data_IF_888166832460
#
_entry.id   IF_888166832460
#
_cell.length_a   1.000
_cell.length_b   1.000
_cell.length_c   1.000
_cell.angle_alpha   90.00
_cell.angle_beta   90.00
_cell.angle_gamma   90.00
#
_symmetry.space_group_name_H-M   'P 1'
#
loop_
_entity.id
_entity.type
_entity.pdbx_description
1 polymer ?
#
# COMPACT_ATOMS: atom_id res chain seq x y z
N UNK A 1 53.15 34.69 0.90
CA UNK A 1 52.40 34.31 -0.15
C UNK A 1 51.87 32.97 -0.34
N UNK A 2 51.55 32.54 1.65
CA UNK A 2 51.20 30.96 2.04
C UNK A 2 49.63 31.31 2.55
N UNK A 3 49.59 32.15 3.14
CA UNK A 3 48.09 32.36 3.62
C UNK A 3 47.13 32.32 2.52
N UNK A 4 47.27 33.42 1.33
CA UNK A 4 46.32 33.01 0.03
C UNK A 4 45.91 31.91 -0.33
N UNK A 5 46.44 30.71 -0.43
CA UNK A 5 46.63 29.36 -0.89
C UNK A 5 45.68 28.45 0.47
N UNK A 6 45.66 28.92 1.09
CA UNK A 6 45.52 28.25 2.14
C UNK A 6 43.82 28.41 2.39
N UNK A 7 43.36 29.60 1.93
CA UNK A 7 41.82 30.36 1.78
C UNK A 7 41.25 29.51 0.77
N UNK A 8 41.82 29.54 -0.13
CA UNK A 8 41.02 28.75 -1.78
C UNK A 8 41.13 27.62 -1.44
N UNK A 9 41.69 26.55 -0.59
CA UNK A 9 41.65 25.11 -0.32
C UNK A 9 40.71 24.52 0.85
N UNK A 10 40.43 25.82 1.74
CA UNK A 10 39.16 25.84 2.57
C UNK A 10 38.10 25.86 1.19
N UNK A 11 37.74 26.98 0.97
CA UNK A 11 36.63 27.45 0.01
C UNK A 11 36.38 26.42 -1.40
N UNK A 12 37.29 25.79 -1.78
CA UNK A 12 36.95 24.37 -2.64
C UNK A 12 36.31 23.24 -1.58
N UNK A 13 37.56 22.94 -0.70
CA UNK A 13 36.91 22.07 -0.15
C UNK A 13 35.52 22.27 0.95
N UNK A 14 34.90 23.85 1.11
CA UNK A 14 33.41 23.46 1.55
C UNK A 14 32.67 23.42 0.76
N UNK A 15 32.87 23.97 -0.73
CA UNK A 15 32.18 23.91 -1.86
C UNK A 15 31.74 21.83 -2.08
N UNK A 16 32.84 21.18 -2.15
CA UNK A 16 32.84 19.93 -1.95
C UNK A 16 31.65 19.36 -1.37
N UNK A 17 32.45 19.64 0.51
CA UNK A 17 31.30 19.21 0.93
C UNK A 17 30.04 19.41 1.01
N UNK A 18 29.57 20.67 0.22
CA UNK A 18 28.13 21.04 -0.16
C UNK A 18 27.45 20.66 -1.61
N UNK A 19 28.49 20.33 -2.31
CA UNK A 19 28.11 19.66 -3.51
C UNK A 19 27.84 17.66 -3.10
N UNK A 20 28.56 17.06 -2.68
CA UNK A 20 28.51 15.90 -1.86
C UNK A 20 27.52 15.72 -1.07
N UNK A 21 26.59 16.72 -0.10
CA UNK A 21 25.42 16.86 0.77
C UNK A 21 24.66 16.89 -0.29
N UNK A 22 24.23 17.72 -1.44
CA UNK A 22 23.28 17.31 -2.50
C UNK A 22 23.13 15.83 -2.80
N UNK A 23 24.31 15.17 -2.97
CA UNK A 23 23.83 13.95 -3.77
C UNK A 23 23.94 12.98 -3.06
N UNK A 24 23.92 13.50 -1.62
CA UNK A 24 23.07 12.48 -0.58
C UNK A 24 21.37 12.28 0.12
N UNK A 25 21.42 13.69 -0.45
CA UNK A 25 19.85 14.04 -0.08
C UNK A 25 19.33 13.95 -1.51
N UNK A 26 19.62 12.85 -2.04
CA UNK A 26 18.54 12.11 -3.21
C UNK A 26 18.17 11.13 -2.21
N UNK A 27 16.91 11.91 -1.47
CA UNK A 27 16.41 10.69 -1.00
C UNK A 27 15.59 9.52 -1.25
N UNK A 28 15.73 8.19 -0.76
CA UNK A 28 15.66 7.04 -0.75
C UNK A 28 13.76 8.08 -1.53
N UNK A 29 13.39 7.54 -2.02
CA UNK A 29 11.86 8.15 -2.31
C UNK A 29 11.28 6.90 -1.62
N UNK A 30 11.18 6.35 -1.18
CA UNK A 30 9.93 5.23 -0.28
C UNK A 30 9.01 5.15 -1.56
N UNK A 31 8.41 4.32 -2.06
CA UNK A 31 7.43 4.71 -2.57
C UNK A 31 5.65 4.23 -1.61
N UNK A 32 5.16 4.54 -2.24
CA UNK A 32 3.31 4.94 -1.51
C UNK A 32 2.91 3.71 -0.98
N UNK A 33 2.67 3.74 0.33
CA UNK A 33 2.11 2.49 1.04
C UNK A 33 1.49 2.99 2.21
N UNK A 34 -0.05 3.03 2.20
CA UNK A 34 -1.01 3.65 2.81
C UNK A 34 -1.95 2.40 3.44
N UNK A 35 -2.16 1.86 4.55
CA UNK A 35 -3.47 1.49 5.33
C UNK A 35 -4.42 2.13 5.59
N UNK A 36 -5.60 1.40 5.48
CA UNK A 36 -6.94 2.46 5.98
C UNK A 36 -7.71 1.30 6.87
N UNK A 37 -7.73 1.33 7.85
CA UNK A 37 -9.40 0.32 8.33
C UNK A 37 -10.64 0.19 7.83
N UNK A 38 -11.05 -0.82 7.79
CA UNK A 38 -12.31 -1.19 7.21
C UNK A 38 -12.78 -2.42 7.98
N UNK A 39 -14.03 -1.78 7.79
CA UNK A 39 -14.93 -3.57 8.33
C UNK A 39 -15.45 -4.12 7.56
N UNK A 40 -14.83 -5.20 6.66
CA UNK A 40 -15.33 -6.16 5.79
C UNK A 40 -16.55 -7.00 5.64
N UNK A 41 -17.11 -6.61 6.85
CA UNK A 41 -17.89 -7.41 7.42
C UNK A 41 -19.86 -6.75 7.08
N UNK A 42 -19.45 -6.11 6.97
CA UNK A 42 -21.11 -5.18 6.35
C UNK A 42 -20.88 -4.35 5.48
N UNK A 43 -21.57 -4.22 4.56
CA UNK A 43 -22.19 -3.40 3.57
C UNK A 43 -21.69 -2.27 3.66
N UNK A 44 -21.66 -1.68 2.57
CA UNK A 44 -22.05 0.30 2.46
C UNK A 44 -20.44 0.78 2.81
N UNK A 45 -19.45 -0.08 3.55
CA UNK A 45 -18.12 0.16 3.89
C UNK A 45 -17.25 1.09 3.38
N UNK A 46 -16.91 2.43 3.80
CA UNK A 46 -16.20 2.88 2.00
C UNK A 46 -14.88 4.12 2.92
N UNK A 47 -13.99 3.37 1.87
CA UNK A 47 -12.69 4.06 2.58
C UNK A 47 -11.79 5.08 0.69
N UNK A 48 -12.07 6.00 1.72
CA UNK A 48 -11.24 7.07 1.03
C UNK A 48 -9.60 7.22 0.65
N UNK A 49 -8.92 6.97 -0.17
CA UNK A 49 -7.33 7.36 -0.24
C UNK A 49 -6.98 8.75 -1.45
N UNK A 50 -7.04 9.64 -1.15
CA UNK A 50 -6.44 10.55 -2.29
C UNK A 50 -4.55 10.70 -2.22
N UNK A 51 -4.03 10.87 -3.16
CA UNK A 51 -2.57 10.28 -3.47
C UNK A 51 -2.20 11.05 -5.16
N UNK A 52 -0.86 11.53 -5.11
CA UNK A 52 -0.18 11.79 -6.14
C UNK A 52 1.14 10.96 -6.89
N UNK A 53 0.85 10.63 -7.99
CA UNK A 53 2.20 9.81 -8.65
C UNK A 53 2.88 10.81 -9.50
N UNK A 54 4.47 10.75 -8.69
CA UNK A 54 5.50 11.43 -9.64
C UNK A 54 5.96 10.64 -10.56
N UNK A 55 6.47 11.65 -11.91
CA UNK A 55 7.20 10.62 -13.05
C UNK A 55 7.66 9.83 -12.69
N UNK A 56 8.81 9.90 -11.51
CA UNK A 56 9.71 8.97 -10.72
C UNK A 56 8.91 8.02 -9.95
N UNK A 57 7.96 7.91 -9.60
CA UNK A 57 6.74 6.64 -9.00
C UNK A 57 5.97 6.22 -9.85
N UNK A 58 5.89 6.75 -11.21
CA UNK A 58 4.58 5.68 -12.02
C UNK A 58 5.39 4.42 -12.30
N UNK A 59 4.05 3.25 -12.22
CA UNK A 59 4.40 2.31 -11.94
C UNK A 59 3.50 1.22 -11.59
N UNK A 60 4.11 0.04 -11.24
CA UNK A 60 2.35 -1.11 -10.73
C UNK A 60 2.33 -0.68 -8.94
N UNK A 61 0.93 -0.64 -8.91
CA UNK A 61 0.51 -0.52 -7.69
C UNK A 61 -0.79 -1.22 -7.34
N UNK A 62 -0.93 -2.06 -6.22
CA UNK A 62 -1.82 -2.83 -5.86
C UNK A 62 -2.77 -2.51 -5.37
N UNK A 63 -3.97 -2.50 -4.45
CA UNK A 63 -5.38 -2.33 -3.79
C UNK A 63 -5.37 -3.78 -3.53
N UNK A 64 -5.60 -3.62 -2.15
CA UNK A 64 -5.54 -5.28 -1.31
C UNK A 64 -6.44 -4.86 -0.47
N UNK A 65 -7.23 -6.03 0.22
CA UNK A 65 -7.49 -6.17 1.33
C UNK A 65 -6.80 -7.22 2.60
N UNK A 66 -6.41 -6.13 3.75
CA UNK A 66 -5.48 -6.93 4.92
C UNK A 66 -6.20 -7.38 5.97
N UNK A 67 -6.39 -8.55 6.05
CA UNK A 67 -7.12 -9.40 7.60
C UNK A 67 -6.09 -10.01 8.44
N UNK A 68 -5.97 -9.40 9.44
CA UNK A 68 -5.75 -9.74 10.54
C UNK A 68 -5.37 -11.48 10.45
N UNK A 69 -4.11 -12.12 10.98
CA UNK A 69 -4.02 -12.96 11.00
C UNK A 69 -4.62 -13.96 12.61
N UNK A 70 -4.49 -13.06 13.24
CA UNK A 70 -4.86 -12.89 14.93
C UNK A 70 -3.56 -13.94 15.63
N UNK A 71 -3.96 -14.56 16.89
CA UNK A 71 -3.03 -14.84 17.71
C UNK A 71 -2.63 -16.46 17.59
N UNK A 72 -1.61 -17.19 17.70
CA UNK A 72 -1.72 -18.47 17.61
C UNK A 72 -2.35 -19.11 16.51
N UNK A 73 -1.24 -20.91 16.71
CA UNK A 73 -1.74 -21.22 15.30
C UNK A 73 -3.09 -22.08 15.32
N UNK A 74 -4.07 -21.78 15.94
CA UNK A 74 -5.25 -23.03 15.91
C UNK A 74 -6.12 -21.36 15.35
N UNK A 75 -6.16 -20.38 15.56
CA UNK A 75 -6.88 -18.76 14.59
C UNK A 75 -6.52 -18.65 13.48
N UNK A 76 -5.13 -18.78 13.16
CA UNK A 76 -4.62 -18.80 12.10
C UNK A 76 -5.14 -19.66 11.12
N UNK A 77 -5.13 -21.37 11.29
CA UNK A 77 -5.61 -22.41 10.67
C UNK A 77 -7.27 -22.01 10.78
N UNK A 78 -7.97 -21.96 11.45
CA UNK A 78 -9.13 -21.18 11.29
C UNK A 78 -9.63 -20.14 10.33
N UNK A 79 -9.04 -18.95 10.26
CA UNK A 79 -8.83 -17.99 9.37
C UNK A 79 -8.49 -18.40 8.24
N UNK A 80 -7.40 -18.99 8.09
CA UNK A 80 -7.04 -19.47 6.70
C UNK A 80 -8.30 -20.08 5.57
N UNK A 81 -9.03 -20.64 6.59
CA UNK A 81 -10.36 -21.30 5.85
C UNK A 81 -10.96 -20.03 5.50
N UNK A 82 -11.06 -19.10 5.95
CA UNK A 82 -11.90 -18.03 5.70
C UNK A 82 -11.33 -17.02 4.30
N UNK A 83 -10.27 -16.46 4.64
CA UNK A 83 -9.19 -16.08 3.89
C UNK A 83 -9.10 -16.70 2.15
N UNK A 84 -9.31 -17.85 2.26
CA UNK A 84 -7.94 -18.55 1.06
C UNK A 84 -6.96 -19.09 1.08
N UNK A 85 -6.56 -19.44 0.03
CA UNK A 85 -5.48 -19.93 -0.33
C UNK A 85 -5.17 -20.13 -1.33
N UNK A 86 -3.52 -20.45 -1.87
CA UNK A 86 -3.43 -20.98 -3.74
C UNK A 86 -4.19 -21.78 -4.26
N UNK A 87 -5.11 -22.62 -3.25
CA UNK A 87 -5.57 -24.08 -3.82
C UNK A 87 -7.12 -23.91 -3.70
N UNK A 88 -7.81 -23.01 -2.78
CA UNK A 88 -9.07 -22.56 -2.40
C UNK A 88 -9.46 -20.97 -2.13
N UNK A 89 -10.68 -20.65 -2.83
CA UNK A 89 -11.17 -19.07 -3.18
C UNK A 89 -11.03 -18.92 -1.62
N UNK A 90 -11.93 -19.48 -0.67
CA UNK A 90 -11.96 -18.87 0.63
C UNK A 90 -13.41 -18.20 -0.03
N UNK A 91 -14.04 -17.19 1.44
CA UNK A 91 -15.31 -16.97 1.63
C UNK A 91 -14.79 -15.04 0.72
N UNK A 92 -15.73 -15.29 -0.50
CA UNK A 92 -15.36 -13.95 -1.03
C UNK A 92 -15.91 -12.48 -0.77
N UNK A 93 -15.52 -11.93 -1.13
CA UNK A 93 -15.91 -9.88 -0.45
C UNK A 93 -15.94 -9.45 -1.95
N UNK A 94 -17.13 -9.15 -1.95
CA UNK A 94 -17.59 -8.05 -3.13
C UNK A 94 -17.31 -6.77 -2.91
N UNK A 95 -15.95 -6.09 -3.48
CA UNK A 95 -15.78 -4.62 -3.27
C UNK A 95 -16.50 -3.90 -4.49
N UNK A 96 -16.85 -2.75 -4.26
CA UNK A 96 -16.36 -1.59 -5.51
C UNK A 96 -15.07 -1.15 -5.68
N UNK A 97 -14.38 -1.08 -6.56
CA UNK A 97 -13.23 0.13 -6.72
C UNK A 97 -13.05 0.90 -7.53
N UNK A 98 -13.59 2.49 -7.13
CA UNK A 98 -13.70 3.82 -8.02
C UNK A 98 -12.05 4.56 -8.04
N UNK A 99 -11.51 4.80 -9.13
CA UNK A 99 -10.20 5.63 -8.93
C UNK A 99 -10.40 6.73 -10.19
N UNK A 100 -10.19 7.90 -9.91
CA UNK A 100 -10.47 8.97 -10.71
C UNK A 100 -8.81 9.73 -10.30
N UNK A 101 -8.31 9.55 -11.88
CA UNK A 101 -7.21 10.95 -12.20
C UNK A 101 -7.48 11.73 -12.68
N UNK A 102 -6.93 12.54 -12.21
CA UNK A 102 -7.09 14.04 -12.67
C UNK A 102 -8.74 14.65 -12.82
N UNK A 103 -9.61 14.08 -12.01
CA UNK A 103 -10.96 14.93 -12.51
C UNK A 103 -11.65 13.39 -13.19
N UNK A 104 -11.28 13.11 -13.96
CA UNK A 104 -11.57 11.67 -15.18
C UNK A 104 -11.43 10.32 -14.13
N UNK A 105 -12.31 9.61 -14.27
CA UNK A 105 -12.81 8.21 -14.11
C UNK A 105 -11.63 7.54 -14.86
N UNK A 106 -10.25 7.00 -13.85
CA UNK A 106 -9.40 6.02 -14.39
C UNK A 106 -9.70 4.29 -14.61
N UNK A 107 -10.46 3.99 -13.42
CA UNK A 107 -11.00 2.60 -13.18
C UNK A 107 -12.02 2.99 -12.59
N UNK A 108 -13.02 2.17 -12.76
CA UNK A 108 -14.86 1.79 -12.02
C UNK A 108 -15.05 0.44 -12.01
N UNK A 109 -14.77 -0.11 -11.21
CA UNK A 109 -15.61 -1.77 -11.15
C UNK A 109 -15.94 -1.74 -9.96
N UNK A 110 -16.77 -2.80 -10.08
CA UNK A 110 -17.29 -4.51 -9.10
C UNK A 110 -16.53 -5.56 -8.64
N UNK A 111 -15.67 -6.32 -8.47
CA UNK A 111 -15.08 -7.28 -8.23
C UNK A 111 -15.36 -7.94 -6.72
N UNK A 112 -15.31 -9.18 -7.04
CA UNK A 112 -15.38 -10.57 -6.42
C UNK A 112 -13.95 -10.65 -5.73
N UNK A 113 -13.51 -9.98 -5.12
CA UNK A 113 -12.72 -10.74 -3.52
C UNK A 113 -12.46 -12.15 -3.23
N UNK A 114 -11.36 -13.03 -3.66
CA UNK A 114 -11.24 -14.21 -3.54
C UNK A 114 -9.75 -14.08 -3.56
N UNK A 115 -9.28 -15.73 -2.27
CA UNK A 115 -7.84 -16.22 -2.45
C UNK A 115 -7.09 -15.07 -2.05
N UNK A 116 -6.05 -15.57 -1.38
CA UNK A 116 -5.00 -14.98 -0.40
C UNK A 116 -3.42 -15.06 -1.38
N UNK A 117 -2.87 -13.74 -1.46
CA UNK A 117 -1.43 -13.56 -2.49
C UNK A 117 -0.41 -13.61 -1.34
N UNK A 118 -0.79 -13.86 -0.17
CA UNK A 118 0.39 -14.11 0.89
C UNK A 118 0.26 -13.59 2.37
N UNK A 119 1.33 -13.22 3.03
CA UNK A 119 1.04 -12.78 4.13
C UNK A 119 2.18 -11.38 4.43
N UNK A 120 1.96 -10.43 4.93
CA UNK A 120 2.22 -9.46 5.11
C UNK A 120 2.40 -8.66 6.29
N UNK A 121 3.72 -8.00 6.98
CA UNK A 121 3.41 -7.37 8.55
C UNK A 121 3.50 -6.00 8.03
N UNK A 122 2.71 -5.11 8.82
CA UNK A 122 3.15 -3.75 8.80
C UNK A 122 2.78 -2.78 10.20
N UNK A 123 3.34 -1.66 10.28
CA UNK A 123 3.12 -0.87 11.69
C UNK A 123 1.52 -0.02 11.60
N UNK A 124 0.71 0.02 12.40
CA UNK A 124 -0.27 0.54 12.50
C UNK A 124 -0.34 0.79 13.87
N UNK A 125 -0.54 2.05 14.12
CA UNK A 125 -0.73 2.64 15.32
C UNK A 125 0.58 2.38 16.61
N UNK A 126 1.70 2.15 15.75
CA UNK A 126 2.52 1.79 16.57
C UNK A 126 2.66 -0.04 17.25
N UNK A 127 1.52 -0.39 16.57
CA UNK A 127 1.53 -1.90 16.62
C UNK A 127 2.05 -2.57 15.68
N UNK A 128 2.82 -3.36 15.79
CA UNK A 128 2.97 -4.80 14.78
C UNK A 128 2.01 -5.52 14.37
N UNK A 129 1.26 -5.66 13.03
CA UNK A 129 0.14 -6.24 12.51
C UNK A 129 0.69 -7.23 11.51
N UNK A 130 0.23 -8.14 11.53
CA UNK A 130 0.73 -9.53 10.39
C UNK A 130 -0.80 -10.02 9.87
N UNK A 131 -0.81 -9.84 9.02
CA UNK A 131 -2.26 -9.87 7.69
C UNK A 131 -1.47 -10.86 6.80
N UNK A 132 -3.26 -11.23 6.36
CA UNK A 132 -3.50 -11.84 4.85
C UNK A 132 -3.76 -10.74 4.28
N UNK A 133 -2.88 -11.28 3.00
CA UNK A 133 -2.89 -10.17 1.81
C UNK A 133 -3.97 -10.69 0.95
N UNK A 134 -5.45 -10.14 0.41
CA UNK A 134 -5.99 -10.70 -0.42
C UNK A 134 -6.16 -9.51 -1.82
N UNK A 135 -5.47 -9.76 -3.16
CA UNK A 135 -6.09 -8.80 -4.43
C UNK A 135 -7.20 -8.25 -4.51
N UNK A 136 -7.36 -6.94 -4.79
CA UNK A 136 -8.57 -6.03 -4.90
C UNK A 136 -8.49 -6.34 -6.50
N UNK A 137 -7.03 -5.15 -6.92
CA UNK A 137 -6.58 -5.08 -8.28
C UNK A 137 -5.16 -4.12 -8.45
N UNK A 138 -4.52 -4.75 -9.24
CA UNK A 138 -2.86 -4.47 -9.09
C UNK A 138 -3.27 -3.50 -11.09
N UNK A 139 -2.95 -2.34 -10.69
CA UNK A 139 -2.94 -1.17 -11.56
C UNK A 139 -1.72 -0.63 -12.30
N UNK A 140 -1.26 -0.51 -13.25
CA UNK A 140 -0.26 0.49 -14.27
C UNK A 140 -0.46 1.82 -13.57
N UNK A 141 -0.17 2.61 -12.74
CA UNK A 141 -0.79 4.10 -12.63
C UNK A 141 0.83 5.10 -13.09
N UNK A 142 0.24 5.77 -14.14
CA UNK A 142 0.65 7.01 -14.24
C UNK A 142 1.16 7.97 -13.58
N UNK A 143 1.57 9.16 -14.25
CA UNK A 143 2.09 10.27 -13.08
C UNK A 143 0.67 11.33 -13.11
N UNK A 144 -0.12 11.68 -11.98
CA UNK A 144 -1.24 12.43 -11.35
C UNK A 144 -2.13 12.69 -10.01
N UNK A 145 -2.99 13.17 -10.36
CA UNK A 145 -3.37 13.43 -8.52
C UNK A 145 -4.51 11.91 -8.58
N UNK A 146 -4.86 11.24 -8.12
CA UNK A 146 -5.81 10.23 -7.65
C UNK A 146 -6.72 10.50 -6.38
N UNK A 147 -7.88 9.88 -6.66
CA UNK A 147 -8.50 9.54 -5.87
C UNK A 147 -9.12 8.64 -5.92
N UNK A 148 -9.16 7.51 -4.91
CA UNK A 148 -9.39 6.12 -4.79
C UNK A 148 -10.80 5.74 -3.72
N UNK A 149 -11.85 5.56 -3.62
CA UNK A 149 -12.32 4.86 -3.27
C UNK A 149 -12.73 3.73 -3.31
N UNK A 150 -12.69 2.66 -2.48
CA UNK A 150 -12.97 1.21 -1.93
C UNK A 150 -14.53 0.96 -1.36
N UNK A 151 -15.44 -0.01 -1.08
CA UNK A 151 -16.87 0.31 -1.22
C UNK A 151 -17.39 -1.65 -0.97
N UNK A 152 -17.47 -1.69 0.44
CA UNK A 152 -18.02 -2.87 0.45
C UNK A 152 -19.71 -3.20 0.19
N UNK A 153 -19.59 -4.25 -0.63
CA UNK A 153 -20.97 -4.17 -1.52
C UNK A 153 -22.52 -5.07 -0.05
N UNK A 154 -21.59 -6.26 -0.17
CA UNK A 154 -22.26 -7.02 0.91
C UNK A 154 -21.81 -7.01 2.16
N UNK A 155 -22.76 -7.90 3.23
CA UNK A 155 -22.69 -8.20 4.53
C UNK A 155 -22.24 -9.55 3.92
N UNK A 156 -20.76 -9.56 5.04
CA UNK A 156 -19.62 -10.82 4.84
C UNK A 156 -19.85 -11.03 6.02
N UNK A 157 -20.71 -11.74 7.24
CA UNK A 157 -20.59 -11.89 8.80
C UNK A 157 -19.74 -12.87 9.45
N UNK A 158 -18.84 -14.04 8.67
CA UNK A 158 -17.73 -14.34 8.45
C UNK A 158 -16.74 -14.16 8.62
N UNK A 159 -16.27 -12.57 9.02
CA UNK A 159 -15.65 -11.64 9.13
C UNK A 159 -15.40 -10.98 10.08
N UNK A 160 -16.58 -11.23 10.80
CA UNK A 160 -17.00 -10.20 11.97
C UNK A 160 -15.90 -10.49 13.29
N UNK A 161 -15.69 -9.37 13.97
CA UNK A 161 -14.50 -9.26 14.25
C UNK A 161 -12.70 -9.43 14.16
N UNK A 162 -12.81 -9.52 12.87
CA UNK A 162 -11.53 -9.66 12.30
C UNK A 162 -11.23 -8.03 11.72
N UNK A 163 -9.81 -7.59 12.55
CA UNK A 163 -9.66 -6.43 11.93
C UNK A 163 -9.31 -6.25 10.79
N UNK A 164 -9.02 -5.56 9.84
CA UNK A 164 -9.25 -5.57 8.32
C UNK A 164 -8.84 -3.76 7.81
N UNK A 165 -7.67 -4.14 7.10
CA UNK A 165 -7.74 -2.95 6.02
C UNK A 165 -7.96 -2.56 4.55
N UNK A 166 -8.13 -1.30 4.09
CA UNK A 166 -7.56 -1.39 2.65
C UNK A 166 -6.24 -1.29 2.64
N UNK A 167 -5.01 -1.78 1.29
CA UNK A 167 -3.81 -1.22 1.14
C UNK A 167 -4.11 -0.51 -0.26
N UNK A 168 -3.07 0.04 0.15
CA UNK A 168 -2.96 0.92 -1.44
C UNK A 168 -1.23 1.30 -1.36
N UNK A 169 -0.52 0.29 -1.81
CA UNK A 169 1.12 0.06 -2.17
C UNK A 169 1.58 -0.23 -3.54
N UNK A 170 3.01 0.14 -3.53
CA UNK A 170 3.94 -0.18 -4.87
C UNK A 170 3.58 -1.61 -5.35
N UNK A 171 3.39 -2.41 -6.27
CA UNK A 171 3.54 -3.61 -6.04
C UNK A 171 5.16 -3.79 -7.29
N UNK A 172 5.26 -4.45 -6.92
CA UNK A 172 6.67 -5.43 -7.55
C UNK A 172 6.67 -6.68 -7.41
N UNK A 173 6.19 -7.10 -8.53
CA UNK A 173 5.86 -8.87 -8.83
C UNK A 173 7.22 -9.24 -8.96
N UNK A 174 8.38 -9.10 -8.87
CA UNK A 174 9.54 -9.79 -7.94
C UNK A 174 10.44 -8.93 -6.92
N UNK A 175 10.68 -10.48 -5.77
CA UNK A 175 11.63 -10.89 -5.01
C UNK A 175 11.45 -12.30 -4.96
#
# INVERSE_FOLDING_TARGET
MKVLRIHERFKNWRNMIIFMSCTLLMACSKYIDIYRPIDVSKSGQSVKIDFEISKRKAGDYQFALLFANGNGFVEMERRDKLFGNIDKDGIAIPVSLRLVKDGKVFFDKEINTVGSEGIQSFYYNERRINTTVRDIKTLVLPPGRYSAVITTLEDVPAFNGIESFVEFSYYNPKI
#
